data_IF_463353976482
#
_entry.id   IF_463353976482
#
_cell.length_a   1.000
_cell.length_b   1.000
_cell.length_c   1.000
_cell.angle_alpha   90.00
_cell.angle_beta   90.00
_cell.angle_gamma   90.00
#
_symmetry.space_group_name_H-M   'P 1'
#
loop_
_entity.id
_entity.type
_entity.pdbx_description
1 polymer ?
#
# COMPACT_ATOMS: atom_id res chain seq x y z
N UNK A 1 -20.66 -2.62 -44.59
CA UNK A 1 -19.63 -3.06 -43.96
C UNK A 1 -18.86 -2.11 -43.70
N UNK A 2 -18.87 -1.36 -42.87
CA UNK A 2 -17.96 -0.13 -42.42
C UNK A 2 -16.57 -0.31 -41.61
N UNK A 3 -15.68 -0.49 -41.91
CA UNK A 3 -14.55 -0.15 -41.45
C UNK A 3 -14.05 1.25 -40.82
N UNK A 4 -13.90 0.42 -39.32
CA UNK A 4 -13.40 1.82 -38.56
C UNK A 4 -11.78 1.86 -38.45
N UNK A 5 -11.65 3.44 -39.61
CA UNK A 5 -10.67 3.56 -39.42
C UNK A 5 -9.82 3.79 -38.21
N UNK A 6 -8.88 3.26 -37.02
CA UNK A 6 -8.05 3.38 -36.37
C UNK A 6 -7.22 4.84 -36.43
N UNK A 7 -7.50 5.71 -35.90
CA UNK A 7 -7.46 6.92 -35.67
C UNK A 7 -5.59 6.91 -35.55
N UNK A 8 -4.40 6.49 -35.95
CA UNK A 8 -2.95 6.44 -35.68
C UNK A 8 -2.78 7.88 -35.66
N UNK A 9 -2.71 8.65 -34.33
CA UNK A 9 -2.27 9.98 -33.40
C UNK A 9 -1.01 10.00 -34.12
N UNK A 10 -0.03 10.49 -34.63
CA UNK A 10 1.29 10.78 -34.64
C UNK A 10 1.96 11.52 -33.38
N UNK A 11 1.77 11.32 -32.27
CA UNK A 11 2.17 11.75 -31.30
C UNK A 11 3.74 12.52 -31.16
N UNK A 12 4.13 13.42 -31.03
CA UNK A 12 5.50 13.74 -30.95
C UNK A 12 5.76 12.89 -29.76
N UNK A 13 7.83 12.11 -30.48
CA UNK A 13 7.75 11.71 -29.26
C UNK A 13 8.10 12.34 -27.55
N UNK A 14 7.93 14.00 -27.94
CA UNK A 14 8.14 14.86 -26.58
C UNK A 14 6.67 14.65 -25.82
N UNK A 15 5.63 14.46 -26.35
CA UNK A 15 4.35 14.30 -26.48
C UNK A 15 4.38 13.10 -25.65
N UNK A 16 4.35 12.01 -26.32
CA UNK A 16 4.30 10.79 -25.63
C UNK A 16 5.25 10.85 -24.27
N UNK A 17 6.26 11.21 -24.15
CA UNK A 17 7.24 10.93 -22.98
C UNK A 17 6.24 11.72 -21.83
N UNK A 18 6.14 12.89 -22.22
CA UNK A 18 5.25 14.05 -21.21
C UNK A 18 3.78 13.31 -20.77
N UNK A 19 3.03 12.82 -21.30
CA UNK A 19 2.30 11.95 -20.92
C UNK A 19 2.35 11.02 -20.17
N UNK A 20 2.89 10.09 -20.59
CA UNK A 20 3.46 8.79 -19.99
C UNK A 20 4.08 9.27 -18.58
N UNK A 21 5.13 10.28 -18.27
CA UNK A 21 4.89 10.99 -16.60
C UNK A 21 4.37 11.48 -16.14
N UNK A 22 3.59 11.76 -17.03
CA UNK A 22 2.25 12.63 -15.96
C UNK A 22 1.48 11.22 -15.58
N UNK A 23 1.36 10.66 -16.37
CA UNK A 23 0.10 8.86 -15.96
C UNK A 23 1.32 8.45 -14.36
N UNK A 24 2.48 8.32 -14.79
CA UNK A 24 3.52 7.75 -13.72
C UNK A 24 3.19 8.53 -12.30
N UNK A 25 3.17 9.83 -12.25
CA UNK A 25 2.73 10.85 -11.66
C UNK A 25 1.51 11.14 -10.75
N UNK A 26 0.35 10.70 -11.76
CA UNK A 26 -1.21 10.67 -11.51
C UNK A 26 -1.85 9.10 -10.76
N UNK A 27 -0.49 8.23 -11.03
CA UNK A 27 -0.54 6.68 -10.62
C UNK A 27 -0.89 6.42 -8.65
N UNK A 28 -2.42 6.45 -8.29
CA UNK A 28 -2.54 6.25 -6.88
C UNK A 28 -1.85 5.06 -5.90
N UNK A 29 -0.71 4.53 -6.77
CA UNK A 29 0.40 3.75 -6.83
C UNK A 29 1.92 4.75 -5.99
N UNK A 30 2.15 5.68 -6.60
CA UNK A 30 2.44 6.50 -6.39
C UNK A 30 2.90 7.30 -5.21
N UNK A 31 3.64 7.42 -4.15
CA UNK A 31 3.39 7.95 -2.86
C UNK A 31 3.34 9.53 -3.10
N UNK A 32 2.04 9.78 -2.69
CA UNK A 32 1.94 11.52 -2.70
C UNK A 32 3.35 12.17 -1.77
N UNK A 33 4.24 12.72 -2.87
CA UNK A 33 5.36 13.16 -2.26
C UNK A 33 5.46 14.43 -3.45
N UNK A 34 4.87 15.59 -3.09
CA UNK A 34 5.25 16.47 -3.90
C UNK A 34 5.84 16.58 -5.45
N UNK A 35 4.86 17.44 -5.90
CA UNK A 35 5.17 17.44 -7.36
C UNK A 35 6.60 17.94 -8.24
N UNK A 36 7.34 18.01 -7.44
CA UNK A 36 8.68 18.57 -8.13
C UNK A 36 9.75 18.18 -6.71
N UNK A 37 9.49 16.85 -6.21
CA UNK A 37 10.35 16.40 -5.11
C UNK A 37 11.70 15.53 -5.96
N UNK A 38 12.58 15.40 -5.67
CA UNK A 38 14.07 15.14 -6.28
C UNK A 38 13.80 13.27 -6.15
N UNK A 39 12.87 12.83 -5.14
CA UNK A 39 12.63 11.61 -5.10
C UNK A 39 11.55 10.96 -5.82
N UNK A 40 11.37 11.69 -6.72
CA UNK A 40 10.23 11.16 -7.76
C UNK A 40 11.41 11.27 -9.02
N UNK A 41 12.25 11.55 -9.46
CA UNK A 41 12.90 11.64 -10.46
C UNK A 41 14.58 10.85 -10.10
N UNK A 42 14.13 10.41 -9.19
CA UNK A 42 15.03 8.97 -8.93
C UNK A 42 14.38 7.66 -8.53
N UNK A 43 13.62 7.47 -9.09
CA UNK A 43 12.77 6.55 -9.46
C UNK A 43 13.26 5.67 -10.39
N UNK A 44 13.84 4.49 -9.86
CA UNK A 44 14.46 3.31 -11.02
C UNK A 44 12.96 3.34 -12.17
N UNK A 45 12.09 3.62 -12.25
CA UNK A 45 10.87 3.31 -13.35
C UNK A 45 11.28 4.40 -14.42
N UNK A 46 11.33 5.62 -13.64
CA UNK A 46 11.59 7.44 -14.34
C UNK A 46 12.93 7.20 -15.32
N UNK A 47 14.01 6.88 -14.55
CA UNK A 47 15.43 6.41 -15.53
C UNK A 47 15.48 5.94 -16.30
N UNK A 48 14.52 4.21 -16.09
CA UNK A 48 14.16 3.40 -17.39
C UNK A 48 13.81 4.10 -18.44
N UNK A 49 12.36 4.03 -18.53
CA UNK A 49 11.54 5.42 -19.48
C UNK A 49 12.90 6.65 -19.86
N UNK A 50 13.55 6.96 -19.28
CA UNK A 50 14.31 7.89 -19.57
C UNK A 50 15.41 7.41 -20.97
N UNK A 51 15.85 6.01 -20.30
CA UNK A 51 17.05 5.45 -20.83
C UNK A 51 16.20 4.90 -22.10
N UNK A 52 15.36 4.29 -22.29
CA UNK A 52 14.55 3.69 -23.67
C UNK A 52 14.10 4.93 -24.57
N UNK A 53 13.59 6.54 -24.13
CA UNK A 53 13.78 7.12 -25.28
C UNK A 53 14.98 7.63 -25.77
N UNK A 54 16.06 7.63 -25.10
CA UNK A 54 17.41 7.82 -25.02
C UNK A 54 17.74 6.87 -25.87
N UNK A 55 17.91 5.64 -25.86
CA UNK A 55 17.74 4.34 -26.72
C UNK A 55 17.49 4.29 -28.15
N UNK A 56 16.47 5.02 -28.41
CA UNK A 56 15.56 5.22 -29.23
C UNK A 56 15.95 6.28 -30.56
N UNK A 57 16.36 7.34 -29.45
CA UNK A 57 16.49 8.35 -30.44
C UNK A 57 18.39 7.87 -31.50
N UNK A 58 18.68 6.43 -31.04
CA UNK A 58 20.14 6.47 -31.24
C UNK A 58 20.15 5.24 -32.20
N UNK A 59 19.37 4.52 -32.29
CA UNK A 59 18.90 3.05 -33.21
C UNK A 59 17.75 3.46 -34.32
N UNK A 60 18.17 2.92 -35.26
CA UNK A 60 17.15 2.73 -36.74
C UNK A 60 16.03 2.24 -36.33
N UNK A 61 15.74 1.89 -34.88
CA UNK A 61 14.45 0.62 -34.55
C UNK A 61 13.47 1.83 -33.66
N UNK A 62 13.36 3.06 -34.31
CA UNK A 62 12.15 4.13 -33.61
C UNK A 62 11.05 3.77 -33.60
N UNK A 63 10.71 2.92 -34.78
CA UNK A 63 9.13 2.55 -34.43
C UNK A 63 8.18 1.79 -33.41
N UNK A 64 9.43 0.57 -33.35
CA UNK A 64 9.32 -0.28 -31.93
C UNK A 64 8.93 0.41 -30.92
N UNK A 65 10.17 0.66 -30.62
CA UNK A 65 10.21 1.65 -28.89
C UNK A 65 9.21 2.65 -28.29
N UNK A 66 8.59 3.23 -29.64
CA UNK A 66 7.69 4.09 -29.31
C UNK A 66 6.12 3.54 -29.55
N UNK A 67 6.08 2.24 -29.83
CA UNK A 67 4.86 1.43 -29.74
C UNK A 67 4.89 0.75 -28.32
N UNK A 68 5.83 0.20 -27.96
CA UNK A 68 6.18 -0.32 -26.33
C UNK A 68 5.78 0.96 -25.16
N UNK A 69 6.40 2.25 -25.87
CA UNK A 69 5.74 3.44 -25.09
C UNK A 69 4.56 3.53 -24.64
N UNK A 70 3.70 3.40 -25.72
CA UNK A 70 2.06 3.83 -25.94
C UNK A 70 1.43 2.60 -25.51
N UNK A 71 1.96 1.32 -25.05
CA UNK A 71 1.38 0.44 -24.70
C UNK A 71 1.90 0.42 -23.40
N UNK A 72 2.46 0.66 -22.66
CA UNK A 72 2.70 1.31 -21.00
C UNK A 72 1.82 2.25 -20.92
N UNK A 73 1.74 3.40 -21.37
CA UNK A 73 0.91 4.90 -21.19
C UNK A 73 -0.60 4.11 -21.33
N UNK A 74 -1.01 3.37 -22.02
CA UNK A 74 -2.33 2.75 -21.80
C UNK A 74 -2.29 1.39 -20.87
N UNK A 75 -1.25 1.22 -20.41
CA UNK A 75 -1.37 0.10 -19.17
C UNK A 75 -1.51 0.97 -18.10
N UNK A 76 -0.52 2.22 -17.94
CA UNK A 76 -0.94 2.86 -16.56
C UNK A 76 -1.90 3.78 -16.20
N UNK A 77 -2.88 4.20 -17.61
CA UNK A 77 -4.07 4.46 -17.72
C UNK A 77 -5.19 4.02 -17.01
N UNK A 78 -5.38 2.49 -18.00
CA UNK A 78 -5.94 1.44 -17.20
C UNK A 78 -6.21 1.14 -16.08
N UNK A 79 -4.61 1.26 -15.54
CA UNK A 79 -4.76 0.94 -14.09
C UNK A 79 -5.47 1.79 -13.06
N UNK A 80 -4.99 2.85 -13.37
CA UNK A 80 -5.87 4.16 -13.01
C UNK A 80 -7.09 4.20 -12.72
N UNK A 81 -7.56 3.69 -14.16
CA UNK A 81 -9.37 3.67 -14.04
C UNK A 81 -9.72 2.89 -13.13
N UNK A 82 -9.06 1.19 -13.48
CA UNK A 82 -9.49 0.12 -12.62
C UNK A 82 -9.45 0.31 -11.11
N UNK A 83 -8.25 1.13 -10.69
CA UNK A 83 -8.32 1.56 -9.27
C UNK A 83 -10.29 2.27 -9.05
N UNK A 84 -9.94 3.69 -9.72
CA UNK A 84 -10.86 4.17 -9.57
C UNK A 84 -12.52 3.80 -9.36
N UNK A 85 -12.81 2.40 -10.17
CA UNK A 85 -13.68 1.32 -10.45
C UNK A 85 -13.43 0.43 -9.49
N UNK A 86 -12.64 0.10 -8.68
CA UNK A 86 -12.82 -0.77 -7.40
C UNK A 86 -13.04 -0.50 -6.60
N UNK A 87 -12.94 1.00 -6.49
CA UNK A 87 -13.37 2.04 -4.81
C UNK A 87 -14.94 2.06 -5.32
N UNK A 88 -15.20 2.57 -6.12
CA UNK A 88 -16.45 2.57 -6.64
C UNK A 88 -17.76 1.89 -6.31
N UNK A 89 -17.30 0.34 -6.89
CA UNK A 89 -18.28 -0.47 -6.96
C UNK A 89 -18.08 -1.62 -6.23
N UNK A 90 -16.43 -1.94 -5.73
CA UNK A 90 -15.75 -3.12 -4.94
C UNK A 90 -15.11 -1.82 -3.38
N UNK A 91 -16.06 -1.16 -2.38
CA UNK A 91 -15.13 -0.61 -1.71
C UNK A 91 -14.47 -1.38 -0.49
N UNK A 92 -15.07 -2.75 -0.22
CA UNK A 92 -14.65 -3.85 0.59
C UNK A 92 -13.71 -4.45 -0.32
N UNK A 93 -12.91 -4.34 -1.38
CA UNK A 93 -11.71 -4.77 -1.93
C UNK A 93 -10.54 -4.96 -1.22
N UNK A 94 -10.47 -4.38 -0.19
CA UNK A 94 -8.66 -4.26 0.52
C UNK A 94 -8.99 -4.77 2.09
N UNK A 95 -10.22 -5.23 2.25
CA UNK A 95 -10.54 -5.92 3.69
C UNK A 95 -10.38 -7.34 3.46
N UNK A 96 -9.71 -7.96 4.88
CA UNK A 96 -9.82 -9.43 5.06
C UNK A 96 -11.41 -9.97 4.84
N UNK A 97 -11.42 -11.21 5.43
CA UNK A 97 -12.62 -11.37 5.23
C UNK A 97 -13.34 -11.53 6.64
N UNK A 98 -12.80 -11.59 7.33
CA UNK A 98 -12.95 -11.15 9.01
C UNK A 98 -13.42 -9.83 9.20
N UNK A 99 -12.76 -8.52 8.64
CA UNK A 99 -13.04 -7.19 8.75
C UNK A 99 -14.22 -6.98 7.48
N UNK A 100 -14.56 -8.05 6.95
CA UNK A 100 -15.43 -7.79 6.07
C UNK A 100 -17.26 -8.35 6.91
N UNK A 101 -16.56 -9.59 7.32
CA UNK A 101 -17.75 -9.90 8.34
C UNK A 101 -18.15 -9.42 9.29
N UNK A 102 -17.15 -8.46 9.99
CA UNK A 102 -17.36 -7.63 10.99
C UNK A 102 -18.39 -6.16 10.45
N UNK A 103 -17.81 -5.17 9.31
CA UNK A 103 -18.58 -4.32 8.36
C UNK A 103 -19.81 -4.82 8.32
N UNK A 104 -20.49 -5.83 7.75
CA UNK A 104 -21.86 -6.24 7.34
C UNK A 104 -21.95 -6.49 8.77
N UNK A 105 -22.14 -6.99 9.77
CA UNK A 105 -22.37 -7.27 10.94
C UNK A 105 -22.80 -6.23 11.52
N UNK A 106 -21.94 -4.99 12.08
CA UNK A 106 -22.51 -3.49 12.18
C UNK A 106 -23.38 -3.07 11.68
N UNK A 107 -23.32 -3.47 10.14
CA UNK A 107 -24.37 -2.64 9.50
C UNK A 107 -26.13 -2.95 9.36
N UNK A 108 -26.05 -4.66 9.96
CA UNK A 108 -26.91 -4.58 10.87
C UNK A 108 -27.69 -4.46 12.31
N UNK A 109 -26.28 -3.91 13.10
CA UNK A 109 -26.26 -3.58 14.32
C UNK A 109 -26.12 -5.00 15.53
N UNK A 110 -25.62 -5.81 14.65
CA UNK A 110 -24.62 -7.04 15.40
C UNK A 110 -23.69 -7.13 15.56
N UNK A 111 -22.50 -7.37 16.43
CA UNK A 111 -21.67 -7.85 16.40
C UNK A 111 -21.17 -9.21 16.10
N UNK A 112 -20.22 -9.55 15.57
CA UNK A 112 -19.24 -10.66 15.23
C UNK A 112 -19.24 -11.74 16.29
N UNK A 113 -19.39 -12.70 15.99
CA UNK A 113 -18.99 -13.53 17.41
C UNK A 113 -17.84 -14.02 17.47
N UNK A 114 -17.12 -14.24 18.60
CA UNK A 114 -15.58 -14.59 19.23
C UNK A 114 -15.48 -16.10 18.39
N UNK A 115 -14.37 -16.38 17.47
CA UNK A 115 -14.34 -17.38 17.26
C UNK A 115 -13.69 -18.67 17.97
N UNK A 116 -14.74 -19.93 17.97
CA UNK A 116 -13.78 -20.51 19.57
C UNK A 116 -12.39 -21.41 18.61
N UNK A 117 -11.33 -20.93 19.51
CA UNK A 117 -9.96 -21.40 19.52
C UNK A 117 -9.53 -22.31 20.76
N UNK A 118 -9.79 -23.49 19.95
CA UNK A 118 -9.65 -24.87 20.94
C UNK A 118 -8.65 -24.58 22.23
N UNK A 119 -7.93 -23.74 21.83
CA UNK A 119 -6.20 -23.78 22.57
C UNK A 119 -6.56 -22.29 23.91
N UNK A 120 -7.32 -21.40 23.64
CA UNK A 120 -7.20 -20.08 24.55
C UNK A 120 -7.54 -20.26 25.90
N UNK A 121 -8.13 -21.45 25.95
CA UNK A 121 -8.33 -21.26 27.91
C UNK A 121 -7.41 -21.83 28.56
N UNK A 122 -5.96 -22.48 27.90
CA UNK A 122 -4.82 -22.99 28.67
C UNK A 122 -3.89 -21.49 29.09
N UNK A 123 -4.01 -20.29 28.10
CA UNK A 123 -3.34 -19.13 28.92
C UNK A 123 -3.97 -18.20 29.93
N UNK A 124 -5.01 -18.16 30.05
CA UNK A 124 -5.29 -17.57 30.85
C UNK A 124 -5.31 -18.05 32.73
N UNK A 125 -5.38 -19.54 32.69
CA UNK A 125 -5.00 -20.16 34.07
C UNK A 125 -3.45 -20.24 34.03
N UNK A 126 -2.38 -19.87 33.47
CA UNK A 126 -1.02 -18.91 33.90
C UNK A 126 -1.30 -18.09 34.48
N UNK A 127 -1.77 -16.62 33.96
CA UNK A 127 -1.62 -15.05 34.32
C UNK A 127 -1.95 -15.48 35.86
N UNK A 128 -3.46 -16.31 36.20
CA UNK A 128 -3.62 -16.23 37.85
C UNK A 128 -2.98 -17.09 38.62
N UNK A 129 -2.31 -18.22 38.52
CA UNK A 129 -0.96 -19.09 38.82
C UNK A 129 0.33 -17.72 39.07
N UNK A 130 0.50 -17.08 38.13
CA UNK A 130 1.53 -15.91 38.53
C UNK A 130 1.95 -14.92 39.84
N UNK A 131 0.45 -14.39 39.68
CA UNK A 131 -0.28 -13.70 40.49
C UNK A 131 0.06 -14.31 42.00
N UNK A 132 -0.58 -15.61 42.10
CA UNK A 132 -0.65 -15.81 43.25
C UNK A 132 0.85 -16.39 44.24
N UNK A 133 1.76 -17.13 43.05
CA UNK A 133 2.95 -16.90 44.01
C UNK A 133 4.02 -15.92 44.03
N UNK A 134 3.50 -14.50 43.17
CA UNK A 134 4.26 -13.22 43.94
C UNK A 134 3.36 -12.58 45.42
N UNK A 135 2.30 -12.90 46.22
CA UNK A 135 2.02 -12.43 47.36
C UNK A 135 2.84 -13.21 48.41
N UNK A 136 2.64 -14.35 48.14
CA UNK A 136 3.37 -15.13 49.28
C UNK A 136 5.11 -14.47 49.97
N UNK A 137 5.50 -14.31 48.41
CA UNK A 137 6.85 -13.31 48.54
C UNK A 137 7.30 -12.07 49.76
N UNK A 138 5.52 -11.87 49.76
CA UNK A 138 6.28 -9.96 50.97
C UNK A 138 6.17 -10.65 52.27
N UNK A 139 5.66 -11.94 53.01
CA UNK A 139 5.55 -11.93 54.41
C UNK A 139 6.89 -12.60 55.08
N UNK A 140 7.72 -11.01 54.45
CA UNK A 140 8.90 -11.46 55.42
C UNK A 140 9.69 -9.89 55.49
N UNK A 141 9.45 -8.88 54.82
CA UNK A 141 10.27 -7.37 55.05
C UNK A 141 9.45 -6.07 55.40
N UNK A 142 8.83 -6.28 56.85
CA UNK A 142 8.89 -5.27 57.68
C UNK A 142 9.90 -4.88 58.28
N UNK A 143 11.29 -4.46 58.04
CA UNK A 143 11.96 -3.80 58.40
C UNK A 143 11.89 -1.85 58.28
N UNK A 144 12.70 -1.41 59.30
CA UNK A 144 12.59 0.01 59.19
C UNK A 144 12.75 0.61 57.91
N UNK A 145 12.17 1.58 57.08
CA UNK A 145 12.68 1.93 55.81
C UNK A 145 14.16 3.01 56.02
N UNK A 146 15.11 2.12 55.39
CA UNK A 146 16.50 3.16 55.08
C UNK A 146 16.42 4.85 55.25
N UNK A 147 16.49 5.58 56.01
CA UNK A 147 16.85 7.12 55.75
C UNK A 147 17.30 7.57 54.69
N UNK A 148 16.55 8.69 53.84
CA UNK A 148 17.25 9.21 52.53
C UNK A 148 18.22 9.88 52.96
N UNK A 149 19.21 9.26 51.62
CA UNK A 149 20.21 9.82 50.93
C UNK A 149 20.68 11.67 50.90
N UNK A 150 21.29 12.07 52.04
CA UNK A 150 21.17 13.67 51.53
C UNK A 150 22.86 13.85 51.88
N UNK A 151 23.52 13.50 50.78
CA UNK A 151 24.17 14.42 49.89
C UNK A 151 24.29 15.90 48.93
N UNK A 152 24.91 16.74 48.63
CA UNK A 152 24.62 17.94 48.11
C UNK A 152 25.88 18.23 46.92
#
# INVERSE_FOLDING_TARGET
MASAASSSSSSTPRILYRSLLRELRSNPSTPPKAIRSPAFASQPIVSYVRQSFRASTTSDGEGASLKEMKDLELFLRSNRVHKELLVRYNPLHDQTEAERVKATARRVGLDVPVEYLPNAGKEEEMDTRSSRQRADDYKGKTGPLPPPDLDA
#
